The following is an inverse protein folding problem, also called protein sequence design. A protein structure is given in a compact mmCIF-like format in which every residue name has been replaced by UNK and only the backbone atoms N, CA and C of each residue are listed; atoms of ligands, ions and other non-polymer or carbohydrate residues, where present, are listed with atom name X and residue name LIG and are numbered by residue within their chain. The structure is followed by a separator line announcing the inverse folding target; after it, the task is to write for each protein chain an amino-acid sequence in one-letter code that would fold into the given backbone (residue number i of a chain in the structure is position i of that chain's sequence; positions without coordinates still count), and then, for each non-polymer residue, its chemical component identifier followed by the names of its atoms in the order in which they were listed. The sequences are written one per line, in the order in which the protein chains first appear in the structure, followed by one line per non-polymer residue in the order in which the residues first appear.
data_IF_303014542636
#
_entry.id   IF_303014542636
#
_cell.length_a   1.000
_cell.length_b   1.000
_cell.length_c   1.000
_cell.angle_alpha   90.00
_cell.angle_beta   90.00
_cell.angle_gamma   90.00
#
_symmetry.space_group_name_H-M   'P 1'
#
loop_
_entity.id
_entity.type
_entity.pdbx_description
1 polymer ?
#
# COMPACT_ATOMS: atom_id res chain seq x y z
N UNK A 1 -11.31 -22.32 -8.65
CA UNK A 1 -10.25 -20.74 -8.49
C UNK A 1 -10.12 -20.20 -9.73
N UNK A 2 -10.26 -18.89 -8.82
CA UNK A 2 -9.75 -17.24 -9.97
C UNK A 2 -8.49 -17.54 -10.31
N UNK A 3 -7.86 -17.29 -11.61
CA UNK A 3 -7.20 -17.47 -12.33
C UNK A 3 -6.03 -16.34 -12.32
N UNK A 4 -4.90 -16.21 -12.29
CA UNK A 4 -4.14 -14.61 -12.11
C UNK A 4 -4.58 -13.77 -13.04
N UNK A 5 -5.10 -14.98 -14.55
CA UNK A 5 -5.46 -14.19 -15.89
C UNK A 5 -7.06 -14.28 -15.86
N UNK A 6 -8.15 -14.52 -15.27
CA UNK A 6 -8.85 -14.28 -14.78
C UNK A 6 -9.65 -12.52 -15.26
N UNK A 7 -10.71 -12.37 -16.40
CA UNK A 7 -11.03 -10.99 -16.61
C UNK A 7 -11.11 -10.54 -15.46
N UNK A 8 -11.66 -11.21 -14.60
CA UNK A 8 -12.27 -10.28 -13.14
C UNK A 8 -11.35 -9.48 -12.59
N UNK A 9 -10.13 -10.52 -12.63
CA UNK A 9 -8.92 -9.88 -11.59
C UNK A 9 -8.36 -9.12 -11.96
N UNK A 10 -8.19 -8.94 -13.97
CA UNK A 10 -7.68 -8.14 -14.49
C UNK A 10 -8.14 -6.83 -14.74
N UNK A 11 -9.54 -6.89 -14.47
CA UNK A 11 -10.47 -5.74 -14.81
C UNK A 11 -10.79 -5.06 -13.36
N UNK A 12 -10.12 -5.48 -12.32
CA UNK A 12 -10.58 -5.21 -10.74
C UNK A 12 -8.90 -4.29 -10.93
N UNK A 13 -7.27 -5.10 -11.18
CA UNK A 13 -5.94 -4.36 -11.31
C UNK A 13 -6.35 -3.45 -12.07
N UNK A 14 -6.34 -3.48 -13.03
CA UNK A 14 -6.72 -2.34 -14.35
C UNK A 14 -7.34 -0.98 -13.96
N UNK A 15 -8.47 -1.21 -13.06
CA UNK A 15 -9.53 -0.26 -12.77
C UNK A 15 -8.67 0.63 -11.41
N UNK A 16 -7.91 -0.16 -10.61
CA UNK A 16 -7.06 0.00 -9.31
C UNK A 16 -5.84 1.29 -10.13
N UNK A 17 -4.70 0.39 -11.03
CA UNK A 17 -4.15 1.38 -11.72
C UNK A 17 -4.55 2.53 -12.51
N UNK A 18 -5.38 2.39 -12.82
CA UNK A 18 -5.89 3.82 -13.74
C UNK A 18 -6.08 4.56 -12.32
N UNK A 19 -6.70 4.26 -11.23
CA UNK A 19 -6.45 5.29 -10.05
C UNK A 19 -5.00 5.70 -9.64
N UNK A 20 -4.54 4.98 -9.69
CA UNK A 20 -3.27 5.49 -9.44
C UNK A 20 -2.32 6.24 -10.46
N UNK A 21 -2.31 6.03 -11.28
CA UNK A 21 -1.83 6.54 -12.34
C UNK A 21 -1.32 8.02 -12.07
N UNK A 22 -3.04 8.62 -11.35
CA UNK A 22 -2.38 9.97 -11.27
C UNK A 22 -1.10 10.57 -10.61
N UNK A 23 -0.86 9.62 -9.20
CA UNK A 23 0.39 9.56 -8.60
C UNK A 23 1.47 9.13 -9.43
N UNK A 24 1.74 9.13 -10.74
CA UNK A 24 3.08 8.30 -11.01
C UNK A 24 4.15 9.49 -10.74
N UNK A 25 3.82 10.39 -10.73
CA UNK A 25 5.08 11.82 -10.47
C UNK A 25 5.23 11.61 -9.38
N UNK A 26 4.73 10.88 -8.13
CA UNK A 26 5.65 10.87 -7.14
C UNK A 26 5.60 9.61 -6.20
N UNK A 27 4.87 8.76 -6.99
CA UNK A 27 5.62 6.98 -7.28
C UNK A 27 5.93 6.21 -8.02
N UNK A 28 6.74 5.28 -8.18
CA UNK A 28 6.67 4.02 -8.85
C UNK A 28 5.62 3.07 -8.61
N UNK A 29 5.15 2.36 -9.29
CA UNK A 29 4.19 1.74 -9.63
C UNK A 29 4.42 0.23 -10.12
N UNK A 30 4.61 -0.75 -9.45
CA UNK A 30 4.64 -1.87 -9.68
C UNK A 30 3.68 -3.08 -9.48
N UNK A 31 2.99 -3.96 -10.36
CA UNK A 31 2.19 -5.53 -9.92
C UNK A 31 2.49 -6.45 -9.97
N UNK A 32 2.88 -6.88 -8.57
CA UNK A 32 3.61 -8.44 -8.61
C UNK A 32 2.04 -9.35 -8.41
N UNK A 33 2.33 -10.48 -9.13
CA UNK A 33 1.23 -11.61 -9.29
C UNK A 33 2.03 -12.92 -8.24
N UNK A 34 1.34 -13.69 -7.37
CA UNK A 34 1.64 -14.75 -7.47
C UNK A 34 0.20 -15.83 -7.29
N UNK A 35 0.64 -17.23 -6.63
CA UNK A 35 -0.12 -18.09 -7.12
C UNK A 35 -1.56 -18.11 -6.64
N UNK A 36 -1.24 -17.14 -5.46
CA UNK A 36 -2.83 -16.91 -4.37
C UNK A 36 -3.37 -15.74 -4.45
N UNK A 37 -2.57 -14.68 -5.06
CA UNK A 37 -3.41 -13.52 -5.53
C UNK A 37 -2.13 -12.41 -6.33
N UNK A 38 -2.54 -11.18 -6.21
CA UNK A 38 -1.73 -10.20 -6.45
C UNK A 38 -1.00 -8.96 -5.44
N UNK A 39 -0.38 -7.87 -5.83
CA UNK A 39 -0.27 -6.89 -5.17
C UNK A 39 -0.22 -5.74 -6.00
N UNK A 40 0.03 -4.65 -5.55
CA UNK A 40 0.68 -3.17 -5.85
C UNK A 40 1.54 -2.39 -4.96
N UNK A 41 2.43 -2.36 -5.47
CA UNK A 41 3.74 -1.47 -4.69
C UNK A 41 3.56 -0.42 -4.87
N UNK A 42 3.82 0.64 -4.25
CA UNK A 42 4.12 2.15 -4.38
C UNK A 42 4.83 2.46 -4.22
N UNK A 43 6.23 3.01 -4.32
CA UNK A 43 7.52 3.40 -3.91
C UNK A 43 7.59 4.59 -4.32
N UNK A 44 7.79 5.42 -3.55
CA UNK A 44 8.03 6.94 -3.08
C UNK A 44 9.12 7.53 -3.50
N UNK A 45 9.31 8.42 -4.96
CA UNK A 45 10.05 8.75 -5.37
C UNK A 45 10.85 9.98 -4.93
N UNK A 46 10.33 10.73 -3.66
CA UNK A 46 10.45 11.69 -3.41
C UNK A 46 11.39 11.81 -2.02
N UNK A 47 11.82 12.69 -1.16
CA UNK A 47 12.26 13.30 -0.07
C UNK A 47 12.24 12.14 1.19
N UNK A 48 10.70 11.07 0.94
CA UNK A 48 10.88 10.00 2.21
C UNK A 48 10.74 8.57 1.56
N UNK A 49 11.63 8.05 1.24
CA UNK A 49 11.61 6.53 1.30
C UNK A 49 10.84 5.68 1.80
N UNK A 50 9.50 5.89 1.10
CA UNK A 50 8.01 5.12 1.67
C UNK A 50 7.27 4.28 0.75
N UNK A 51 7.06 2.80 1.19
CA UNK A 51 6.70 1.89 0.35
C UNK A 51 4.83 1.59 0.79
N UNK A 52 4.02 1.61 -0.11
CA UNK A 52 2.72 1.68 0.15
C UNK A 52 2.38 0.10 -0.64
N UNK A 53 2.01 -0.93 -0.03
CA UNK A 53 1.56 -2.41 -0.66
C UNK A 53 0.49 -2.60 -0.31
N UNK A 54 -0.72 -2.73 -1.83
CA UNK A 54 -2.04 -3.39 -1.56
C UNK A 54 -1.74 -4.89 -2.13
N UNK A 55 -2.70 -5.87 -0.98
CA UNK A 55 -2.28 -7.07 -1.20
C UNK A 55 -4.08 -7.61 -1.04
N UNK A 56 -3.90 -8.51 -2.28
CA UNK A 56 -5.71 -9.46 -2.51
C UNK A 56 -5.05 -10.33 -2.80
N UNK A 57 -5.99 -11.85 -1.88
CA UNK A 57 -5.66 -13.06 -2.32
C UNK A 57 -6.88 -13.75 -3.34
N UNK A 58 -6.65 -14.52 -3.92
CA UNK A 58 -7.33 -15.15 -4.94
C UNK A 58 -8.98 -15.52 -4.12
N UNK A 59 -8.40 -16.21 -2.70
CA UNK A 59 -9.45 -16.58 -2.35
C UNK A 59 -10.03 -15.76 -1.01
N UNK A 60 -9.94 -14.60 -1.22
CA UNK A 60 -10.36 -13.52 -0.07
C UNK A 60 -10.92 -12.38 -1.14
N UNK A 61 -12.12 -11.83 -0.15
CA UNK A 61 -13.51 -10.81 -0.78
C UNK A 61 -12.84 -9.62 -0.27
N UNK A 62 -11.84 -9.63 -0.07
CA UNK A 62 -11.01 -8.09 0.54
C UNK A 62 -9.69 -7.78 0.55
N UNK A 63 -9.39 -6.33 0.12
CA UNK A 63 -8.15 -6.05 -0.14
C UNK A 63 -7.12 -5.54 1.74
N UNK A 64 -6.16 -6.04 1.54
CA UNK A 64 -4.85 -5.90 2.91
C UNK A 64 -4.26 -3.94 1.99
N UNK A 65 -4.02 -3.44 3.23
CA UNK A 65 -2.72 -2.18 2.44
C UNK A 65 -2.12 -2.27 3.62
N UNK A 66 -0.80 -1.89 3.93
CA UNK A 66 0.43 -1.68 4.43
C UNK A 66 1.25 -0.50 3.71
N UNK A 67 2.08 0.28 5.24
CA UNK A 67 2.82 1.47 4.55
C UNK A 67 3.98 1.11 5.41
N UNK A 68 4.98 1.54 4.58
CA UNK A 68 6.35 0.97 4.87
C UNK A 68 7.37 2.02 5.43
N UNK A 69 8.07 2.42 5.75
CA UNK A 69 9.14 3.80 5.91
C UNK A 69 10.77 2.69 5.82
N UNK A 70 11.30 3.06 4.41
CA UNK A 70 12.46 2.27 3.90
C UNK A 70 13.49 2.78 4.76
N UNK A 71 14.38 2.56 5.00
CA UNK A 71 16.00 2.71 5.40
C UNK A 71 17.13 1.76 4.81
N UNK A 72 18.22 2.08 4.67
CA UNK A 72 19.46 1.68 4.89
C UNK A 72 20.18 1.37 5.64
N UNK A 73 19.99 0.05 6.22
CA UNK A 73 21.24 -0.24 7.18
C UNK A 73 22.75 0.16 6.86
N UNK A 74 23.68 -0.21 8.31
CA UNK A 74 24.55 -0.05 8.39
C UNK A 74 25.72 -0.70 7.35
N UNK A 75 24.81 -2.22 7.03
CA UNK A 75 25.51 -3.35 6.49
C UNK A 75 25.19 -2.78 4.69
N UNK A 76 24.30 -2.14 4.32
CA UNK A 76 23.40 -1.89 3.06
C UNK A 76 22.63 -2.52 2.56
N UNK A 77 21.82 -2.91 3.73
CA UNK A 77 20.51 -3.94 3.51
C UNK A 77 19.37 -2.91 3.68
N UNK A 78 18.55 -3.49 2.84
CA UNK A 78 17.11 -2.51 2.74
C UNK A 78 16.62 -2.96 4.55
N UNK A 79 16.22 -1.74 5.26
CA UNK A 79 15.47 -2.26 6.25
C UNK A 79 13.78 -1.46 5.93
N UNK A 80 12.85 -2.43 6.58
CA UNK A 80 11.49 -2.13 6.31
C UNK A 80 10.38 -1.83 7.52
N UNK A 81 10.01 -0.54 8.05
CA UNK A 81 9.64 -0.05 9.16
C UNK A 81 8.11 -0.31 8.89
N UNK A 82 7.13 -1.09 9.50
CA UNK A 82 6.01 -0.57 9.06
C UNK A 82 5.09 0.42 9.78
N UNK A 83 4.87 1.57 9.07
CA UNK A 83 3.79 2.37 9.38
C UNK A 83 2.54 2.66 9.78
N UNK A 84 2.08 1.55 8.50
CA UNK A 84 0.47 1.76 9.19
C UNK A 84 0.02 0.25 8.55
N UNK A 85 -1.22 -0.07 8.76
CA UNK A 85 -1.78 -1.22 8.28
C UNK A 85 -3.15 -1.75 8.59
N UNK A 86 -4.02 -2.23 7.31
CA UNK A 86 -5.32 -2.19 7.31
C UNK A 86 -5.39 -3.46 6.68
N UNK A 87 -5.64 -4.96 7.31
CA UNK A 87 -5.84 -6.10 7.01
C UNK A 87 -7.06 -6.60 6.65
N UNK A 88 -8.46 -5.74 6.18
CA UNK A 88 -9.30 -6.32 6.04
C UNK A 88 -10.12 -5.01 5.18
N UNK A 89 -10.04 -4.54 4.07
CA UNK A 89 -11.14 -3.77 2.83
C UNK A 89 -12.18 -4.58 1.94
N UNK A 90 -13.81 -4.24 2.61
CA UNK A 90 -13.91 -5.09 1.81
C UNK A 90 -14.64 -4.93 0.29
N UNK A 91 -14.37 -3.28 0.12
CA UNK A 91 -14.68 -3.18 -1.46
C UNK A 91 -13.72 -1.93 -2.05
N UNK A 92 -13.89 -1.99 -3.15
CA UNK A 92 -12.40 -0.86 -4.22
C UNK A 92 -13.28 0.18 -3.60
N UNK A 93 -14.47 0.58 -3.24
CA UNK A 93 -14.04 2.67 -2.98
C UNK A 93 -13.71 2.67 -1.71
N UNK A 94 -13.76 2.08 -0.47
CA UNK A 94 -13.30 2.37 0.19
C UNK A 94 -12.03 1.76 0.62
N UNK A 95 -11.33 1.38 -0.34
CA UNK A 95 -9.30 0.86 -0.86
C UNK A 95 -9.29 2.12 -1.55
N UNK A 96 -10.01 2.59 -2.47
CA UNK A 96 -9.56 3.71 -3.25
C UNK A 96 -9.29 5.16 -1.77
N UNK A 97 -10.30 5.20 -0.99
CA UNK A 97 -10.46 6.55 -0.17
C UNK A 97 -9.43 5.75 0.60
N UNK A 98 -8.86 5.02 1.30
CA UNK A 98 -7.72 4.34 1.94
C UNK A 98 -6.62 5.25 1.41
N UNK A 99 -6.58 4.37 0.43
CA UNK A 99 -5.25 4.82 -0.56
C UNK A 99 -5.03 6.42 -0.79
N UNK A 100 -5.55 7.00 -0.98
CA UNK A 100 -5.91 8.89 -1.00
C UNK A 100 -5.46 9.08 0.17
N UNK A 101 -5.91 8.54 1.60
CA UNK A 101 -5.49 9.26 3.26
C UNK A 101 -4.29 9.08 3.38
N UNK A 102 -3.49 7.62 2.83
CA UNK A 102 -1.74 7.17 3.00
C UNK A 102 -1.16 8.33 2.54
N UNK A 103 -1.27 8.31 0.90
CA UNK A 103 -0.65 9.16 -0.48
C UNK A 103 -1.01 10.61 0.77
N UNK A 104 -2.38 11.05 1.53
CA UNK A 104 -1.86 12.44 1.87
C UNK A 104 -1.26 12.37 3.75
N UNK A 105 -0.44 11.16 3.88
CA UNK A 105 0.09 10.92 5.00
C UNK A 105 -0.55 10.32 6.13
N UNK A 106 -1.79 10.14 6.06
CA UNK A 106 -2.50 9.21 7.33
C UNK A 106 -1.57 8.44 7.72
N UNK A 107 -1.03 7.89 7.13
CA UNK A 107 -0.02 6.62 7.77
C UNK A 107 1.06 7.19 8.75
N UNK A 108 1.77 8.48 8.31
CA UNK A 108 2.83 9.29 9.00
C UNK A 108 1.99 9.50 10.01
N UNK A 109 1.23 10.05 10.48
CA UNK A 109 0.92 11.06 11.43
C UNK A 109 0.06 10.68 12.36
N UNK A 110 -0.22 8.67 11.99
CA UNK A 110 -0.62 8.01 13.43
C UNK A 110 0.03 7.91 14.35
N UNK A 111 1.54 8.33 14.13
CA UNK A 111 2.45 7.83 14.75
C UNK A 111 2.91 9.18 15.47
N UNK A 112 2.68 10.41 14.74
CA UNK A 112 2.89 11.28 16.06
C UNK A 112 1.71 11.80 16.75
N UNK A 113 0.18 11.55 16.24
CA UNK A 113 -0.65 11.26 17.64
C UNK A 113 -0.15 9.94 18.86
N UNK A 114 0.34 9.31 18.77
CA UNK A 114 1.19 8.46 19.46
C UNK A 114 1.90 9.30 20.40
N UNK A 115 2.96 9.92 19.76
CA UNK A 115 4.58 10.33 20.22
C UNK A 115 3.88 11.74 20.98
N UNK A 116 2.60 12.19 20.26
CA UNK A 116 2.26 13.53 21.25
C UNK A 116 1.99 13.55 22.69
N UNK A 117 1.06 12.15 22.50
CA UNK A 117 0.71 11.37 23.74
C UNK A 117 1.32 11.22 25.02
N UNK A 118 2.45 10.81 24.72
CA UNK A 118 3.90 10.46 25.23
C UNK A 118 4.49 11.88 25.77
N UNK A 119 4.29 12.70 25.51
CA UNK A 119 4.95 14.12 25.74
C UNK A 119 3.87 14.73 26.46
N UNK A 120 2.78 14.65 26.72
CA UNK A 120 1.67 15.37 27.49
C UNK A 120 1.53 14.51 28.76
N UNK A 121 2.67 14.97 29.66
CA UNK A 121 2.93 15.09 31.15
C UNK A 121 2.55 15.80 31.67
#
# INVERSE_FOLDING_TARGET
MESKYSTSSQEEIHSILKYLERWNKFFSIETHYFIDGWSISLSELTLYPRHIIIVKNFNQNYYEIKSFEVSISESFDEEYKELFSVNKINNKEDLLKEIRQIIYGKDLFKNIKESLKKIRF
#
